data_IF_739771226719
#
_entry.id   IF_739771226719
#
_cell.length_a   1.000
_cell.length_b   1.000
_cell.length_c   1.000
_cell.angle_alpha   90.00
_cell.angle_beta   90.00
_cell.angle_gamma   90.00
#
_symmetry.space_group_name_H-M   'P 1'
#
loop_
_entity.id
_entity.type
_entity.pdbx_description
1 polymer ?
#
# COMPACT_ATOMS: atom_id res chain seq x y z
N UNK A 1 -26.05 1.80 -14.33
CA UNK A 1 -25.39 2.48 -13.16
C UNK A 1 -24.34 2.74 -13.29
N UNK A 2 -23.79 4.31 -13.07
CA UNK A 2 -22.71 5.09 -12.79
C UNK A 2 -22.01 4.17 -12.08
N UNK A 3 -20.58 3.66 -11.93
CA UNK A 3 -19.82 3.61 -10.29
C UNK A 3 -18.98 4.98 -10.12
N UNK A 4 -19.95 5.50 -9.37
CA UNK A 4 -19.82 6.56 -8.29
C UNK A 4 -18.06 6.13 -7.71
N UNK A 5 -16.82 6.78 -8.11
CA UNK A 5 -15.65 6.37 -7.31
C UNK A 5 -15.56 6.75 -5.95
N UNK A 6 -15.95 5.71 -5.91
CA UNK A 6 -15.96 5.88 -3.81
C UNK A 6 -14.46 6.23 -3.05
N UNK A 7 -14.31 6.88 -2.29
CA UNK A 7 -13.33 7.25 -1.64
C UNK A 7 -12.95 6.23 -0.71
N UNK A 8 -11.40 5.85 -0.16
CA UNK A 8 -11.10 5.12 0.49
C UNK A 8 -11.82 5.11 1.91
N UNK A 9 -12.00 5.81 2.59
CA UNK A 9 -12.87 6.39 3.75
C UNK A 9 -14.11 5.22 3.53
N UNK A 10 -14.91 5.74 2.39
CA UNK A 10 -16.29 5.23 2.08
C UNK A 10 -16.47 3.48 1.95
N UNK A 11 -15.21 2.75 1.50
CA UNK A 11 -15.25 1.60 1.70
C UNK A 11 -14.94 1.01 2.73
N UNK A 12 -13.76 1.73 3.41
CA UNK A 12 -13.97 1.33 4.51
C UNK A 12 -15.47 1.18 5.94
N UNK A 13 -16.04 2.29 5.55
CA UNK A 13 -17.09 2.63 6.00
C UNK A 13 -18.26 1.42 5.90
N UNK A 14 -18.36 1.09 4.71
CA UNK A 14 -19.49 0.32 3.72
C UNK A 14 -19.15 -0.70 4.55
N UNK A 15 -17.77 -1.38 4.20
CA UNK A 15 -16.92 -3.06 5.05
C UNK A 15 -17.63 -3.04 6.36
N UNK A 16 -17.74 -2.23 6.98
CA UNK A 16 -17.87 -2.27 8.60
C UNK A 16 -19.63 -2.42 8.74
N UNK A 17 -20.35 -1.50 7.64
CA UNK A 17 -21.58 -2.05 7.55
C UNK A 17 -22.02 -3.03 6.89
N UNK A 18 -20.98 -3.55 6.57
CA UNK A 18 -21.48 -5.13 5.30
C UNK A 18 -21.11 -6.34 6.26
N UNK A 19 -21.06 -5.85 7.86
CA UNK A 19 -20.69 -7.10 8.59
C UNK A 19 -21.95 -7.74 9.11
N UNK A 20 -22.15 -9.29 8.86
CA UNK A 20 -23.69 -9.74 10.08
C UNK A 20 -23.63 -9.40 11.83
N UNK A 21 -24.76 -9.64 12.07
CA UNK A 21 -25.15 -9.81 13.45
C UNK A 21 -24.06 -10.78 14.08
N UNK A 22 -23.49 -10.16 15.03
CA UNK A 22 -22.51 -10.70 16.04
C UNK A 22 -21.39 -9.62 15.66
N UNK A 23 -21.26 -9.31 15.43
CA UNK A 23 -19.53 -8.09 14.90
C UNK A 23 -19.68 -7.22 15.70
N UNK A 24 -18.65 -6.69 17.10
CA UNK A 24 -18.62 -5.99 17.79
C UNK A 24 -17.43 -4.83 16.82
N UNK A 25 -17.66 -3.45 16.55
CA UNK A 25 -17.00 -2.72 15.75
C UNK A 25 -16.73 -1.23 16.62
N UNK A 26 -16.01 -0.98 17.07
CA UNK A 26 -15.64 0.18 17.58
C UNK A 26 -14.64 1.11 17.07
N UNK A 27 -14.43 2.73 16.70
CA UNK A 27 -13.64 3.27 15.98
C UNK A 27 -13.10 4.13 17.21
N UNK A 28 -13.45 4.10 18.66
CA UNK A 28 -12.85 4.50 19.59
C UNK A 28 -11.43 4.12 20.30
N UNK A 29 -11.49 3.03 20.25
CA UNK A 29 -10.67 2.23 21.19
C UNK A 29 -9.08 1.68 20.02
N UNK A 30 -7.98 1.86 21.20
CA UNK A 30 -6.48 1.19 20.68
C UNK A 30 -6.08 0.26 21.69
N UNK A 31 -5.58 -0.54 20.84
CA UNK A 31 -4.52 -1.86 21.35
C UNK A 31 -3.78 -1.34 22.47
N UNK A 32 -3.47 -1.45 23.55
CA UNK A 32 -2.10 -0.56 24.28
C UNK A 32 -1.37 -1.87 24.64
N UNK A 33 -1.84 -2.59 24.94
CA UNK A 33 -0.68 -4.00 25.15
C UNK A 33 -1.38 -5.22 25.20
N UNK A 34 -0.45 -6.57 24.74
CA UNK A 34 -0.92 -7.50 24.59
C UNK A 34 -0.10 -8.40 25.47
N UNK A 35 -0.64 -9.80 25.83
CA UNK A 35 -0.06 -10.59 26.97
C UNK A 35 -0.50 -12.01 26.24
N UNK A 36 0.22 -12.85 25.80
CA UNK A 36 -0.09 -13.65 25.29
C UNK A 36 0.15 -14.99 26.09
N UNK A 37 -0.94 -15.55 26.35
CA UNK A 37 -1.11 -17.08 27.20
C UNK A 37 -1.17 -17.91 26.53
N UNK A 38 -1.18 -19.72 27.07
CA UNK A 38 -1.29 -20.70 26.85
C UNK A 38 -2.29 -20.94 25.74
N UNK A 39 -3.91 -20.45 26.48
CA UNK A 39 -5.22 -20.71 25.77
C UNK A 39 -5.52 -19.26 25.43
N UNK A 40 -5.34 -18.16 25.48
CA UNK A 40 -6.00 -16.85 24.97
C UNK A 40 -4.47 -15.97 24.95
N UNK A 41 -5.26 -14.73 24.36
CA UNK A 41 -4.60 -13.42 24.23
C UNK A 41 -5.78 -12.43 25.35
N UNK A 42 -4.42 -11.37 26.31
CA UNK A 42 -5.32 -10.27 26.92
C UNK A 42 -4.84 -8.75 26.03
N UNK A 43 -5.46 -8.61 25.59
CA UNK A 43 -5.43 -7.28 25.16
C UNK A 43 -6.17 -6.10 26.10
N UNK A 44 -5.68 -5.21 26.35
CA UNK A 44 -5.69 -3.91 27.03
C UNK A 44 -6.12 -2.85 25.99
N UNK A 45 -7.12 -2.46 26.21
CA UNK A 45 -7.75 -1.10 25.41
C UNK A 45 -7.47 0.50 26.02
N UNK A 46 -7.64 1.57 25.19
CA UNK A 46 -7.45 2.53 25.30
C UNK A 46 -8.43 3.31 26.28
N UNK A 47 -9.15 3.08 26.65
CA UNK A 47 -10.40 3.23 27.67
C UNK A 47 -10.04 2.72 28.86
N UNK A 48 -8.87 1.61 29.03
CA UNK A 48 -8.64 0.95 30.26
C UNK A 48 -9.39 -0.31 30.01
N UNK A 49 -10.48 -0.64 29.82
CA UNK A 49 -10.55 -2.27 29.51
C UNK A 49 -9.91 -3.42 29.06
N UNK A 50 -9.69 -4.47 29.80
CA UNK A 50 -9.15 -5.45 29.03
C UNK A 50 -9.92 -6.23 28.70
N UNK A 51 -10.06 -7.64 27.35
CA UNK A 51 -10.60 -8.66 26.89
C UNK A 51 -9.56 -9.52 26.72
N UNK A 52 -10.47 -10.74 26.36
CA UNK A 52 -9.62 -11.49 25.80
C UNK A 52 -10.17 -12.30 24.88
N UNK A 53 -8.89 -12.74 23.59
CA UNK A 53 -9.13 -13.27 22.88
C UNK A 53 -8.52 -14.75 22.30
N UNK A 54 -8.81 -15.63 21.32
CA UNK A 54 -8.12 -16.33 21.25
C UNK A 54 -7.32 -16.55 20.37
N UNK A 55 -7.55 -15.14 19.33
CA UNK A 55 -6.10 -14.98 18.38
C UNK A 55 -6.45 -13.74 18.20
N UNK A 56 -5.07 -12.57 17.91
CA UNK A 56 -5.48 -11.37 17.35
C UNK A 56 -5.09 -11.09 16.00
N UNK A 57 -5.83 -10.38 15.27
CA UNK A 57 -5.22 -9.95 13.97
C UNK A 57 -5.11 -8.62 13.79
N UNK A 58 -3.25 -8.04 13.92
CA UNK A 58 -2.95 -6.91 13.65
C UNK A 58 -3.03 -6.83 12.06
N UNK A 59 -4.21 -5.80 11.82
CA UNK A 59 -4.38 -4.92 10.33
C UNK A 59 -4.04 -3.41 10.39
N UNK A 60 -3.34 -3.01 11.36
CA UNK A 60 -3.67 -1.71 11.92
C UNK A 60 -2.19 -0.50 11.11
N UNK A 61 -1.94 -0.86 9.83
CA UNK A 61 -1.32 -0.40 8.84
C UNK A 61 0.12 -0.55 9.09
N UNK A 62 0.93 0.53 8.03
CA UNK A 62 2.65 0.69 8.46
C UNK A 62 2.95 0.99 9.74
N UNK A 63 2.13 1.90 10.67
CA UNK A 63 2.49 1.95 11.61
C UNK A 63 1.99 0.86 12.93
N UNK A 64 1.91 -0.50 12.71
CA UNK A 64 0.83 -0.83 13.60
C UNK A 64 1.63 -0.79 14.83
N UNK A 65 0.66 -0.84 16.01
CA UNK A 65 1.08 -0.99 17.38
C UNK A 65 0.95 -2.31 17.93
N UNK A 66 0.48 -3.36 17.05
CA UNK A 66 0.02 -5.32 17.39
C UNK A 66 1.43 -5.22 17.10
N UNK A 67 2.49 -4.82 15.98
CA UNK A 67 3.69 -5.22 15.21
C UNK A 67 4.52 -4.70 16.89
N UNK A 68 4.25 -3.41 16.84
CA UNK A 68 5.23 -3.19 18.09
C UNK A 68 5.39 -3.63 19.31
N UNK A 69 4.30 -3.84 19.87
CA UNK A 69 3.95 -5.05 20.58
C UNK A 69 4.72 -6.21 20.70
N UNK A 70 4.40 -6.83 19.99
CA UNK A 70 5.03 -8.27 19.82
C UNK A 70 6.21 -8.21 19.21
N UNK A 71 7.07 -7.18 18.48
CA UNK A 71 7.99 -7.28 18.30
C UNK A 71 9.55 -6.41 18.33
N UNK A 72 10.52 -6.24 18.53
CA UNK A 72 11.44 -5.58 19.24
C UNK A 72 11.76 -5.15 17.76
N UNK A 73 11.89 -3.84 17.27
CA UNK A 73 11.96 -3.16 16.55
C UNK A 73 12.20 -3.25 15.19
N UNK A 74 11.86 -3.86 14.44
CA UNK A 74 11.62 -4.82 12.89
C UNK A 74 11.47 -3.19 12.07
N UNK A 75 11.30 -2.14 12.42
CA UNK A 75 11.41 -0.91 11.81
C UNK A 75 10.82 -0.54 10.16
N UNK A 76 10.15 0.74 10.21
CA UNK A 76 9.66 1.16 8.89
C UNK A 76 10.64 2.18 8.06
N UNK A 77 10.70 1.82 7.21
CA UNK A 77 12.17 2.59 6.54
C UNK A 77 11.56 3.27 5.86
N UNK A 78 12.02 5.02 5.74
CA UNK A 78 12.09 5.48 4.45
C UNK A 78 13.27 5.27 3.06
N UNK A 79 11.96 4.87 2.19
CA UNK A 79 12.79 4.39 0.91
C UNK A 79 13.27 5.30 -0.09
N UNK A 80 14.49 6.61 0.56
CA UNK A 80 14.63 7.76 -0.46
C UNK A 80 13.28 8.20 -1.70
N UNK A 81 12.27 7.97 -1.15
CA UNK A 81 11.41 8.87 -2.29
C UNK A 81 10.48 9.25 -1.54
N UNK A 82 9.40 10.72 -2.23
CA UNK A 82 8.34 11.11 -1.41
C UNK A 82 7.55 10.96 -2.96
N UNK A 83 6.18 11.37 -2.61
CA UNK A 83 5.30 11.03 -3.78
C UNK A 83 3.89 12.26 -3.35
N UNK A 84 3.38 12.76 -4.18
CA UNK A 84 2.27 13.51 -4.05
C UNK A 84 1.14 12.56 -5.21
N UNK A 85 -0.22 12.52 -4.12
CA UNK A 85 -1.67 12.33 -4.70
C UNK A 85 -2.52 13.02 -4.94
N UNK A 86 -3.43 13.12 -6.18
CA UNK A 86 -4.15 14.21 -6.23
C UNK A 86 -5.26 13.73 -7.67
N UNK A 87 -6.28 14.24 -7.66
CA UNK A 87 -7.60 14.03 -8.60
C UNK A 87 -7.17 15.44 -9.68
N UNK A 88 -7.53 14.73 -10.93
CA UNK A 88 -7.44 15.93 -12.03
C UNK A 88 -8.36 15.59 -12.86
N UNK A 89 -8.97 16.53 -13.87
CA UNK A 89 -9.76 16.44 -15.19
C UNK A 89 -8.62 15.69 -15.83
N UNK A 90 -9.26 14.51 -16.43
CA UNK A 90 -8.94 13.38 -17.30
C UNK A 90 -8.10 14.44 -18.44
N UNK A 91 -7.01 14.26 -19.03
CA UNK A 91 -6.51 14.90 -19.72
C UNK A 91 -7.02 13.88 -21.33
N UNK A 92 -6.60 14.86 -22.60
CA UNK A 92 -7.81 13.90 -23.33
C UNK A 92 -6.48 12.97 -23.74
N UNK A 93 -6.95 11.87 -24.57
CA UNK A 93 -6.16 10.68 -25.16
C UNK A 93 -5.41 9.79 -23.80
N UNK A 94 -6.15 10.16 -22.54
CA UNK A 94 -5.15 9.17 -21.65
C UNK A 94 -6.27 7.79 -21.40
N UNK A 95 -6.05 6.82 -22.63
CA UNK A 95 -6.80 5.92 -22.32
C UNK A 95 -7.07 4.85 -21.27
N UNK A 96 -5.39 4.66 -20.49
CA UNK A 96 -5.48 3.85 -19.31
C UNK A 96 -4.09 4.24 -18.47
N UNK A 97 -3.65 3.02 -17.75
CA UNK A 97 -2.86 3.67 -16.81
C UNK A 97 -1.53 4.03 -17.70
N UNK A 98 -1.31 5.09 -17.54
CA UNK A 98 0.04 5.59 -18.11
C UNK A 98 1.34 6.22 -16.84
N UNK A 99 2.28 5.79 -17.35
CA UNK A 99 3.30 6.45 -16.57
C UNK A 99 4.27 6.83 -17.26
N UNK A 100 4.54 8.30 -16.65
CA UNK A 100 5.77 9.17 -17.51
C UNK A 100 7.17 9.20 -16.44
N UNK A 101 8.18 8.61 -16.97
CA UNK A 101 9.54 8.63 -16.61
C UNK A 101 10.57 9.57 -16.41
N UNK A 102 10.58 10.75 -15.35
CA UNK A 102 11.85 11.47 -15.45
C UNK A 102 12.71 10.80 -14.55
N UNK A 103 14.31 11.75 -14.67
CA UNK A 103 15.23 11.66 -14.04
C UNK A 103 14.73 11.25 -12.31
N UNK A 104 14.87 10.08 -12.12
CA UNK A 104 14.93 9.77 -10.33
C UNK A 104 13.35 10.35 -10.03
N UNK A 105 12.48 10.61 -11.02
CA UNK A 105 10.96 10.59 -10.86
C UNK A 105 10.03 9.78 -11.62
N UNK A 106 9.05 9.88 -11.40
CA UNK A 106 7.95 9.46 -12.21
C UNK A 106 6.41 10.53 -11.98
N UNK A 107 5.58 10.03 -13.25
CA UNK A 107 4.35 10.92 -13.23
C UNK A 107 3.44 9.06 -13.54
N UNK A 108 2.22 8.84 -12.82
CA UNK A 108 1.31 8.04 -13.36
C UNK A 108 0.10 8.63 -13.32
N UNK A 109 -0.69 8.74 -13.94
CA UNK A 109 -1.97 8.77 -14.31
C UNK A 109 -2.68 7.37 -14.17
N UNK A 110 -4.06 7.62 -13.96
CA UNK A 110 -5.00 6.24 -13.70
C UNK A 110 -5.97 6.94 -14.32
N UNK A 111 -7.21 6.90 -15.26
CA UNK A 111 -8.65 7.23 -15.87
C UNK A 111 -9.52 6.48 -14.12
N UNK A 112 -10.22 7.60 -13.78
CA UNK A 112 -11.32 7.50 -13.11
C UNK A 112 -12.80 7.81 -13.80
N UNK A 113 -13.24 6.74 -14.33
CA UNK A 113 -14.09 7.12 -15.30
C UNK A 113 -14.05 7.83 -16.39
N UNK A 114 -14.67 8.53 -16.99
CA UNK A 114 -14.78 9.35 -18.10
C UNK A 114 -14.29 10.30 -17.87
N UNK A 115 -14.42 11.63 -16.74
CA UNK A 115 -13.78 13.06 -16.69
C UNK A 115 -12.76 12.74 -15.81
N UNK A 116 -12.48 12.01 -14.90
CA UNK A 116 -11.44 12.10 -14.32
C UNK A 116 -10.28 11.49 -13.99
N UNK A 117 -8.78 11.99 -13.61
CA UNK A 117 -7.74 10.33 -13.57
C UNK A 117 -7.15 11.33 -12.09
N UNK A 118 -6.97 9.69 -11.68
CA UNK A 118 -5.97 9.68 -10.45
C UNK A 118 -4.26 10.29 -10.76
N UNK A 119 -3.74 11.03 -10.10
CA UNK A 119 -2.17 10.95 -10.46
C UNK A 119 -1.65 10.68 -9.50
N UNK A 120 -0.42 9.99 -9.32
CA UNK A 120 0.93 9.72 -8.48
C UNK A 120 2.18 10.23 -9.08
N UNK A 121 2.51 11.30 -8.48
CA UNK A 121 3.98 11.95 -8.86
C UNK A 121 4.93 11.74 -7.83
N UNK A 122 6.15 11.49 -8.19
CA UNK A 122 7.03 10.79 -6.87
C UNK A 122 8.29 11.11 -7.62
N UNK A 123 9.26 11.38 -6.35
CA UNK A 123 10.82 11.79 -6.94
C UNK A 123 11.74 11.41 -5.80
N UNK A 124 12.57 10.99 -5.78
CA UNK A 124 13.89 10.58 -5.37
C UNK A 124 13.83 11.66 -3.97
N UNK A 125 14.27 11.38 -2.78
CA UNK A 125 14.74 11.93 -1.94
C UNK A 125 15.74 12.09 -0.97
N UNK A 126 16.88 12.54 -0.69
CA UNK A 126 17.92 11.72 0.35
C UNK A 126 17.29 11.55 1.78
N UNK A 127 16.18 12.39 2.42
CA UNK A 127 15.41 12.54 3.47
C UNK A 127 14.19 12.61 3.19
N UNK A 128 13.62 11.97 4.25
CA UNK A 128 12.22 12.30 4.56
C UNK A 128 11.90 13.29 5.09
N UNK A 129 10.93 14.19 4.22
CA UNK A 129 10.91 16.32 3.83
C UNK A 129 9.37 16.11 4.63
N UNK A 130 8.80 17.35 4.93
CA UNK A 130 7.75 17.58 4.87
C UNK A 130 7.22 18.72 3.69
N UNK A 131 5.99 18.53 3.41
CA UNK A 131 5.53 19.45 2.28
C UNK A 131 4.25 20.00 2.44
N UNK A 132 4.38 21.13 3.27
CA UNK A 132 3.14 21.92 3.57
C UNK A 132 2.37 22.02 2.67
N UNK A 133 0.78 22.24 2.61
CA UNK A 133 -0.12 22.17 2.06
C UNK A 133 0.44 23.91 1.24
N UNK A 134 0.79 24.68 2.01
CA UNK A 134 0.98 25.97 1.93
C UNK A 134 2.13 25.66 0.73
N UNK A 135 1.83 26.23 -0.91
CA UNK A 135 2.69 26.57 -1.88
C UNK A 135 3.10 24.84 -2.51
N UNK A 136 2.55 23.75 -1.82
CA UNK A 136 2.67 22.64 -2.63
C UNK A 136 2.18 22.27 -4.11
N UNK A 137 1.29 23.34 -4.80
CA UNK A 137 1.13 23.08 -5.87
C UNK A 137 2.34 23.74 -6.90
N UNK A 138 2.71 24.74 -6.53
CA UNK A 138 3.76 25.74 -7.24
C UNK A 138 4.85 24.46 -6.90
N UNK A 139 5.39 24.28 -6.11
CA UNK A 139 6.47 23.12 -5.38
C UNK A 139 6.42 21.79 -6.79
N UNK A 140 5.40 21.46 -6.78
CA UNK A 140 4.67 20.10 -7.85
C UNK A 140 4.82 21.04 -9.17
N UNK A 141 4.39 21.83 -9.57
CA UNK A 141 4.59 22.36 -10.63
C UNK A 141 6.14 22.43 -11.06
N UNK A 142 7.03 23.33 -10.21
CA UNK A 142 8.21 23.22 -10.37
C UNK A 142 9.05 22.04 -10.17
N UNK A 143 8.77 20.96 -9.44
CA UNK A 143 9.30 19.67 -9.57
C UNK A 143 9.18 18.58 -10.88
N UNK A 144 8.10 18.68 -11.61
CA UNK A 144 7.88 18.09 -12.53
C UNK A 144 7.54 19.05 -14.03
N UNK A 145 8.46 19.97 -13.75
CA UNK A 145 8.14 20.84 -15.07
C UNK A 145 8.78 20.47 -16.45
N UNK A 146 9.90 19.58 -16.18
CA UNK A 146 10.45 18.76 -17.27
C UNK A 146 9.78 17.86 -18.23
N UNK A 147 8.52 17.23 -17.25
CA UNK A 147 7.97 16.59 -18.24
C UNK A 147 7.00 16.65 -19.28
N UNK A 148 7.22 16.21 -20.29
CA UNK A 148 6.40 16.22 -21.66
C UNK A 148 5.18 15.58 -21.45
N UNK A 149 4.00 15.74 -22.53
CA UNK A 149 2.69 14.91 -22.92
C UNK A 149 1.89 16.10 -21.86
N UNK A 150 0.50 15.48 -21.41
CA UNK A 150 -0.29 16.08 -20.37
C UNK A 150 0.28 16.63 -19.15
N UNK A 151 1.28 16.65 -18.91
CA UNK A 151 1.71 16.58 -17.20
C UNK A 151 1.79 18.62 -16.84
N UNK A 152 2.27 19.43 -18.03
CA UNK A 152 2.12 20.22 -17.74
C UNK A 152 0.95 20.58 -17.48
N UNK A 153 -0.03 20.45 -18.31
CA UNK A 153 -1.46 20.91 -18.52
C UNK A 153 -1.73 20.90 -17.38
N UNK A 154 -1.84 19.33 -16.99
CA UNK A 154 -2.97 18.94 -15.77
C UNK A 154 -2.44 19.47 -14.73
N UNK A 155 -1.09 19.88 -14.43
CA UNK A 155 0.12 20.62 -12.99
C UNK A 155 -0.95 22.24 -13.25
N UNK A 156 -1.08 22.82 -14.43
CA UNK A 156 -1.43 23.91 -14.69
C UNK A 156 -2.81 24.10 -14.09
N UNK A 157 -3.70 22.91 -14.10
CA UNK A 157 -5.18 23.51 -14.16
C UNK A 157 -5.16 23.26 -12.63
N UNK A 158 -4.21 22.82 -11.45
CA UNK A 158 -4.53 22.76 -10.13
C UNK A 158 -4.69 23.96 -9.42
N UNK A 159 -5.67 24.14 -8.53
CA UNK A 159 -5.96 25.59 -7.98
C UNK A 159 -6.06 25.54 -6.79
N UNK A 160 -5.84 26.34 -5.97
CA UNK A 160 -5.90 26.52 -4.25
C UNK A 160 -6.16 25.44 -3.42
N UNK A 161 -7.53 25.14 -3.95
CA UNK A 161 -8.68 24.33 -3.35
C UNK A 161 -8.43 22.80 -3.69
N UNK A 162 -7.47 22.48 -4.47
CA UNK A 162 -7.50 21.10 -4.85
C UNK A 162 -6.52 20.02 -3.43
N UNK A 163 -7.20 19.22 -3.39
CA UNK A 163 -6.42 18.07 -2.17
C UNK A 163 -5.49 17.52 -3.09
N UNK A 164 -4.33 17.99 -2.44
CA UNK A 164 -3.15 17.57 -2.56
C UNK A 164 -2.17 16.33 -1.12
N UNK A 165 -2.45 14.89 -1.38
CA UNK A 165 -2.10 14.49 -0.61
C UNK A 165 -0.25 14.15 -0.51
N UNK A 166 0.75 14.39 0.08
CA UNK A 166 1.97 14.24 0.35
C UNK A 166 2.29 13.49 1.34
N UNK A 167 3.02 12.02 0.89
CA UNK A 167 3.92 11.51 1.82
C UNK A 167 5.09 10.65 1.85
N UNK A 168 5.99 10.47 2.43
CA UNK A 168 7.07 10.10 2.53
C UNK A 168 6.80 8.49 2.01
N UNK A 169 7.41 7.76 1.13
CA UNK A 169 7.44 6.40 0.99
C UNK A 169 8.52 5.55 2.04
N UNK A 170 7.63 4.17 2.45
CA UNK A 170 8.07 4.19 3.55
C UNK A 170 7.94 2.88 3.65
N UNK A 171 8.75 1.72 3.88
CA UNK A 171 8.72 -0.14 3.82
C UNK A 171 8.88 -0.73 5.42
N UNK A 172 8.48 -1.75 5.54
CA UNK A 172 8.76 -2.83 6.31
C UNK A 172 9.97 -3.83 5.71
N UNK A 173 11.25 -3.51 5.61
CA UNK A 173 12.41 -4.42 5.84
C UNK A 173 11.71 -6.14 5.74
N UNK A 174 11.70 -6.12 6.85
CA UNK A 174 12.04 -7.17 7.53
C UNK A 174 10.34 -7.77 7.28
N UNK A 175 9.62 -8.65 6.85
CA UNK A 175 8.24 -8.90 7.02
C UNK A 175 8.09 -9.89 8.13
N UNK A 176 7.22 -9.06 8.96
CA UNK A 176 6.95 -10.70 10.40
C UNK A 176 5.10 -10.25 9.77
N UNK A 177 4.71 -11.94 10.31
CA UNK A 177 3.75 -13.01 10.05
C UNK A 177 2.76 -12.61 11.24
N UNK A 178 3.76 -12.92 12.52
CA UNK A 178 2.81 -13.23 13.45
C UNK A 178 3.64 -14.36 14.59
N UNK A 179 3.60 -14.47 15.54
CA UNK A 179 4.23 -15.05 16.85
C UNK A 179 3.28 -15.42 17.82
N UNK A 180 3.00 -16.94 17.83
CA UNK A 180 2.01 -17.58 18.73
C UNK A 180 0.46 -17.01 18.33
N UNK A 181 -0.12 -16.20 19.19
CA UNK A 181 -1.35 -16.12 18.94
C UNK A 181 -2.07 -14.53 18.53
N UNK A 182 -0.85 -14.01 17.53
CA UNK A 182 -1.23 -12.97 17.35
C UNK A 182 -0.55 -12.46 15.82
N UNK A 183 -1.27 -12.83 15.00
CA UNK A 183 -0.90 -12.56 13.03
C UNK A 183 -1.13 -11.26 12.91
N UNK A 184 0.22 -11.08 12.01
CA UNK A 184 0.02 -9.15 11.15
C UNK A 184 -0.71 -9.58 9.74
N UNK A 185 -1.04 -8.70 9.66
CA UNK A 185 -1.68 -9.22 7.94
C UNK A 185 -1.39 -7.26 7.18
N UNK A 186 -1.43 -7.15 5.59
CA UNK A 186 -1.36 -6.41 4.70
C UNK A 186 -0.31 -5.66 5.50
N UNK A 187 -0.58 -3.86 5.86
CA UNK A 187 0.85 -3.15 5.60
C UNK A 187 1.74 -3.46 6.97
N UNK A 188 0.37 -3.92 7.75
CA UNK A 188 1.40 -4.24 8.99
C UNK A 188 2.30 -5.21 9.29
N UNK A 189 2.18 -6.20 8.35
CA UNK A 189 2.87 -7.39 8.15
C UNK A 189 4.12 -6.87 6.96
N UNK A 190 3.81 -6.01 6.12
CA UNK A 190 4.62 -5.87 4.75
C UNK A 190 4.56 -5.11 3.72
N UNK A 191 4.49 -3.97 4.79
CA UNK A 191 4.33 -2.27 3.59
C UNK A 191 5.13 -2.39 2.62
N UNK A 192 4.91 -1.97 1.66
CA UNK A 192 5.89 -1.96 0.62
C UNK A 192 5.42 -0.60 0.01
N UNK A 193 6.89 -0.17 -1.27
CA UNK A 193 6.61 0.88 -2.07
C UNK A 193 5.44 0.67 -2.84
N UNK A 194 4.30 1.74 -3.27
CA UNK A 194 3.35 1.24 -4.01
C UNK A 194 3.24 1.83 -5.89
N UNK A 195 5.32 1.22 -5.89
CA UNK A 195 5.35 1.05 -7.09
C UNK A 195 4.94 -0.32 -7.75
N UNK A 196 4.28 -0.92 -6.90
CA UNK A 196 3.92 -2.49 -7.88
C UNK A 196 1.61 -2.19 -7.75
N UNK A 197 1.59 -1.49 -7.12
CA UNK A 197 0.12 -1.10 -6.85
C UNK A 197 -0.61 -2.31 -6.33
N UNK A 198 0.11 -3.10 -5.69
CA UNK A 198 -0.59 -4.71 -4.76
C UNK A 198 -0.58 -4.32 -3.44
N UNK A 199 -0.11 -3.59 -2.53
CA UNK A 199 -0.22 -3.72 -1.29
C UNK A 199 -1.67 -3.51 -0.75
N UNK A 200 -2.64 -3.09 -0.97
CA UNK A 200 -3.90 -3.18 -0.98
C UNK A 200 -4.41 -5.01 -1.93
N UNK A 201 -4.14 -5.11 -2.69
CA UNK A 201 -4.26 -6.93 -3.26
C UNK A 201 -3.67 -7.91 -2.35
N UNK A 202 -2.70 -7.70 -1.88
CA UNK A 202 -1.70 -8.25 -0.99
C UNK A 202 -2.54 -8.39 0.34
N UNK A 203 -2.73 -7.48 1.20
CA UNK A 203 -3.57 -7.24 2.39
C UNK A 203 -5.37 -8.41 2.10
N UNK A 204 -6.37 -8.24 0.94
CA UNK A 204 -6.95 -8.88 0.55
C UNK A 204 -6.57 -10.43 0.44
N UNK A 205 -5.31 -10.95 -0.40
CA UNK A 205 -4.84 -12.10 -0.30
C UNK A 205 -4.44 -12.72 1.15
N UNK A 206 -3.98 -11.63 1.86
CA UNK A 206 -4.39 -12.23 3.14
C UNK A 206 -5.21 -12.48 3.93
N UNK A 207 -6.03 -11.53 4.12
CA UNK A 207 -7.31 -11.58 5.04
C UNK A 207 -8.51 -13.09 4.27
N UNK A 208 -8.19 -13.20 3.10
CA UNK A 208 -8.70 -14.25 2.21
C UNK A 208 -8.16 -15.69 2.70
N UNK A 209 -6.83 -15.59 2.65
CA UNK A 209 -5.98 -17.20 3.53
C UNK A 209 -6.19 -17.27 4.75
N UNK A 210 -5.86 -16.17 5.71
CA UNK A 210 -6.33 -16.17 6.81
C UNK A 210 -7.80 -16.31 7.53
N UNK A 211 -8.85 -16.11 6.76
CA UNK A 211 -9.82 -16.47 7.06
C UNK A 211 -10.61 -18.79 6.54
N UNK A 212 -9.91 -18.51 5.61
CA UNK A 212 -9.48 -20.45 5.25
C UNK A 212 -8.97 -20.92 5.98
N UNK A 213 -7.57 -20.47 6.82
CA UNK A 213 -6.81 -21.13 7.80
C UNK A 213 -7.56 -21.38 9.49
N UNK A 214 -8.20 -20.10 9.40
CA UNK A 214 -8.96 -19.85 10.65
C UNK A 214 -10.45 -20.37 11.13
N UNK A 215 -10.90 -20.82 9.97
CA UNK A 215 -11.87 -21.98 9.72
C UNK A 215 -11.69 -23.34 9.40
N UNK A 216 -10.59 -23.74 9.28
CA UNK A 216 -10.43 -25.40 9.40
C UNK A 216 -9.41 -25.39 11.15
N UNK A 217 -8.59 -24.80 11.42
CA UNK A 217 -7.54 -24.70 12.45
C UNK A 217 -8.31 -25.41 13.71
N UNK A 218 -7.44 -26.46 14.34
CA UNK A 218 -7.95 -26.87 16.02
C UNK A 218 -7.58 -26.06 16.75
N UNK A 219 -6.76 -24.99 16.46
CA UNK A 219 -6.10 -24.08 17.72
C UNK A 219 -5.71 -23.39 16.97
N UNK A 220 -5.86 -22.13 17.78
CA UNK A 220 -5.05 -20.37 17.05
C UNK A 220 -3.52 -20.99 17.20
N UNK A 221 -3.23 -21.20 17.71
CA UNK A 221 -1.52 -21.59 18.01
C UNK A 221 -1.34 -22.36 16.39
N UNK A 222 -2.11 -22.81 15.86
CA UNK A 222 -1.59 -23.45 14.17
C UNK A 222 -1.78 -22.02 13.42
N UNK A 223 -2.56 -21.28 13.45
CA UNK A 223 -2.67 -20.02 12.56
C UNK A 223 -1.59 -19.47 11.82
N UNK A 224 -0.84 -19.18 12.91
CA UNK A 224 0.34 -18.27 12.56
C UNK A 224 1.26 -18.88 11.35
N UNK A 225 1.93 -20.60 12.04
CA UNK A 225 2.78 -21.47 11.21
C UNK A 225 2.21 -21.16 9.71
N UNK A 226 0.87 -22.08 9.28
CA UNK A 226 -0.06 -22.32 8.65
C UNK A 226 0.14 -20.79 7.29
N UNK A 227 -0.18 -19.63 8.41
CA UNK A 227 -0.22 -18.73 7.21
C UNK A 227 0.77 -18.28 7.05
N UNK A 228 1.94 -18.27 7.75
CA UNK A 228 3.51 -18.08 7.13
C UNK A 228 3.53 -19.28 6.23
N UNK A 229 3.66 -20.55 6.18
CA UNK A 229 3.68 -21.03 4.78
C UNK A 229 3.25 -20.65 3.88
N UNK A 230 2.06 -20.06 4.09
CA UNK A 230 1.15 -20.10 2.71
C UNK A 230 1.22 -18.55 2.52
N UNK A 231 1.99 -17.47 2.97
CA UNK A 231 1.81 -16.08 2.04
C UNK A 231 3.31 -15.82 2.34
N UNK A 232 4.65 -16.49 2.70
CA UNK A 232 5.86 -15.72 2.69
C UNK A 232 6.26 -15.53 1.38
N UNK A 233 6.28 -16.88 0.90
CA UNK A 233 6.71 -16.47 -0.40
C UNK A 233 6.09 -15.82 -1.81
N UNK A 234 5.09 -15.81 -1.78
CA UNK A 234 3.94 -14.75 -2.42
C UNK A 234 4.42 -13.64 -2.11
N UNK A 235 4.42 -12.87 -0.98
CA UNK A 235 4.76 -11.62 -0.32
C UNK A 235 6.18 -11.63 -0.58
N UNK A 236 7.42 -12.08 -0.18
CA UNK A 236 8.44 -12.26 -0.46
C UNK A 236 8.86 -12.08 -2.50
N UNK A 237 7.70 -12.83 -2.97
CA UNK A 237 8.15 -12.16 -4.46
C UNK A 237 7.76 -10.73 -4.77
N UNK A 238 6.67 -10.41 -4.52
CA UNK A 238 6.15 -9.08 -4.72
C UNK A 238 7.37 -8.17 -4.16
N UNK A 239 7.78 -8.24 -2.86
CA UNK A 239 8.82 -6.95 -2.78
C UNK A 239 9.89 -7.35 -3.32
N UNK A 240 10.29 -8.35 -3.94
CA UNK A 240 11.74 -8.38 -4.72
C UNK A 240 11.09 -7.85 -6.29
N UNK A 241 9.64 -8.11 -7.07
CA UNK A 241 9.64 -7.16 -8.04
C UNK A 241 9.56 -5.77 -8.16
N UNK A 242 9.28 -5.66 -6.44
CA UNK A 242 8.72 -4.17 -6.46
C UNK A 242 10.04 -3.65 -6.24
N UNK A 243 11.00 -4.05 -5.72
CA UNK A 243 12.79 -3.78 -5.54
C UNK A 243 13.05 -3.23 -6.82
N UNK A 244 12.89 -4.60 -8.01
CA UNK A 244 13.36 -4.52 -9.48
C UNK A 244 13.03 -3.41 -9.94
N UNK A 245 11.39 -3.06 -9.93
CA UNK A 245 11.05 -1.87 -10.77
C UNK A 245 11.72 -0.65 -10.20
N UNK A 246 11.53 -0.54 -8.90
CA UNK A 246 12.65 0.99 -8.44
C UNK A 246 13.97 1.06 -8.80
N UNK A 247 14.55 -0.30 -8.94
CA UNK A 247 15.60 -0.13 -9.27
C UNK A 247 15.80 0.47 -10.80
N UNK A 248 14.95 -0.33 -11.79
CA UNK A 248 14.72 0.10 -12.70
C UNK A 248 14.74 1.90 -13.13
N UNK A 249 14.28 2.84 -12.16
CA UNK A 249 13.74 3.85 -12.27
C UNK A 249 14.90 4.75 -11.58
N UNK A 250 16.06 4.13 -11.30
CA UNK A 250 17.22 5.10 -10.78
C UNK A 250 18.50 4.44 -11.75
N UNK A 251 18.11 3.78 -13.19
CA UNK A 251 19.37 3.76 -13.80
C UNK A 251 19.15 5.07 -14.55
N UNK A 252 20.56 5.55 -15.42
CA UNK A 252 20.92 6.44 -16.17
C UNK A 252 19.33 6.60 -17.34
N UNK A 253 19.21 7.68 -17.49
CA UNK A 253 17.96 7.89 -18.89
C UNK A 253 18.20 7.16 -19.82
N UNK A 254 19.13 7.39 -20.36
CA UNK A 254 19.63 6.84 -21.65
C UNK A 254 19.58 5.20 -21.61
N UNK A 255 20.14 4.55 -20.52
CA UNK A 255 19.75 3.10 -20.97
C UNK A 255 18.24 2.72 -19.93
N UNK A 256 18.23 3.34 -19.01
CA UNK A 256 16.42 3.30 -18.95
C UNK A 256 15.59 3.24 -20.12
N UNK A 257 15.52 4.51 -20.87
CA UNK A 257 14.64 4.72 -22.51
C UNK A 257 14.92 3.61 -23.34
N UNK A 258 16.15 3.14 -23.52
CA UNK A 258 16.87 2.38 -24.09
C UNK A 258 15.97 0.32 -23.74
N UNK A 259 15.90 0.37 -22.30
CA UNK A 259 15.45 -0.91 -22.13
C UNK A 259 14.56 -0.75 -22.23
N UNK A 260 13.33 0.12 -21.79
CA UNK A 260 11.69 0.24 -21.93
C UNK A 260 11.35 0.03 -22.90
N UNK A 261 11.79 0.93 -24.32
CA UNK A 261 11.27 0.74 -25.50
C UNK A 261 11.85 -0.44 -26.07
N UNK A 262 12.87 -1.14 -25.82
CA UNK A 262 13.20 -2.28 -26.21
C UNK A 262 12.86 -3.81 -25.57
N UNK A 263 12.88 -3.96 -24.21
CA UNK A 263 11.92 -4.73 -23.37
C UNK A 263 11.39 -4.66 -22.84
N UNK A 264 10.14 -3.17 -22.51
CA UNK A 264 8.95 -3.65 -21.63
C UNK A 264 7.95 -4.69 -22.21
N UNK A 265 7.41 -4.70 -23.36
CA UNK A 265 6.67 -5.75 -23.83
C UNK A 265 6.64 -6.99 -23.32
N UNK A 266 8.33 -7.54 -23.13
CA UNK A 266 9.39 -8.69 -22.58
C UNK A 266 9.03 -8.76 -21.30
N UNK A 267 9.17 -7.93 -20.37
CA UNK A 267 9.22 -7.53 -19.23
C UNK A 267 7.65 -7.79 -18.59
N UNK A 268 6.84 -6.67 -19.23
CA UNK A 268 5.53 -7.08 -18.86
C UNK A 268 5.26 -8.86 -19.10
N UNK A 269 5.21 -8.69 -20.24
CA UNK A 269 4.77 -10.09 -20.07
C UNK A 269 5.29 -11.38 -18.95
N UNK A 270 6.70 -11.15 -18.56
CA UNK A 270 7.56 -12.13 -17.55
C UNK A 270 6.94 -11.99 -16.17
N UNK A 271 6.73 -10.29 -15.90
CA UNK A 271 5.83 -9.99 -15.00
C UNK A 271 4.72 -10.72 -14.27
N UNK A 272 3.60 -10.72 -15.62
CA UNK A 272 2.13 -11.05 -15.95
C UNK A 272 1.93 -12.53 -15.85
N UNK A 273 2.89 -13.19 -16.62
CA UNK A 273 3.61 -14.53 -16.88
C UNK A 273 2.20 -15.57 -15.86
N UNK A 274 2.73 -15.39 -14.53
CA UNK A 274 2.33 -16.04 -13.15
C UNK A 274 0.61 -16.14 -13.27
N UNK A 275 -0.23 -14.62 -13.62
CA UNK A 275 -1.30 -14.79 -13.68
C UNK A 275 -1.76 -15.65 -14.87
N UNK A 276 -1.21 -15.28 -16.35
CA UNK A 276 -1.61 -16.22 -17.53
C UNK A 276 -1.58 -17.65 -17.47
N UNK A 277 -1.08 -18.18 -16.95
CA UNK A 277 -0.46 -19.77 -16.42
C UNK A 277 -1.61 -20.39 -15.40
N UNK A 278 -2.47 -19.50 -14.81
CA UNK A 278 -3.60 -19.89 -14.19
C UNK A 278 -4.68 -20.66 -14.72
N UNK A 279 -5.07 -21.44 -14.39
CA UNK A 279 -6.13 -22.79 -15.32
C UNK A 279 -7.19 -22.01 -15.27
#
# INVERSE_FOLDING_TARGET
>A
MRPTSRDRAQRSAQAAHATGEGLVHSTQLTVQSLRQHDDHVRVQLSDGSCETYDLVVGADGIRSSVRQLEFEDLGVKFRGQVGWRFIVRRPPGLEGWTVFLGPQSAFLMLPIGDELAYCYADKASARSIDDPAQGTIERLREKFAAFAGPVPEVLARLGPADPIHFSAIEEVTHPCYGQGRVVLIGDAAHAMSPNMACGAAMAFEDALVLAEIVSRAGAASEVVPEFVRKRSARVGWVHQQTDRRDHLRSLPPTMRDVFVRLLSGRLYRANYRPLLALP
#
